data_IF_448578646536
#
_entry.id   IF_448578646536
#
_cell.length_a   1.000
_cell.length_b   1.000
_cell.length_c   1.000
_cell.angle_alpha   90.00
_cell.angle_beta   90.00
_cell.angle_gamma   90.00
#
_symmetry.space_group_name_H-M   'P 1'
#
loop_
_entity.id
_entity.type
_entity.pdbx_description
1 polymer ?
#
# COMPACT_ATOMS: atom_id res chain seq x y z
N UNK A 1 43.22 8.75 8.35
CA UNK A 1 42.10 10.07 8.13
C UNK A 1 41.64 10.67 7.00
N UNK A 2 42.75 11.18 6.06
CA UNK A 2 42.19 11.45 4.82
C UNK A 2 41.07 10.49 3.82
N UNK A 3 41.82 9.12 3.96
CA UNK A 3 41.66 7.99 2.78
C UNK A 3 39.93 7.54 3.02
N UNK A 4 39.75 7.98 4.59
CA UNK A 4 38.40 7.39 4.86
C UNK A 4 36.99 7.89 4.10
N UNK A 5 37.85 9.52 4.60
CA UNK A 5 36.34 10.53 3.92
C UNK A 5 36.25 10.61 2.34
N UNK A 6 37.28 10.12 1.86
CA UNK A 6 37.28 9.99 0.26
C UNK A 6 36.20 8.72 0.31
N UNK A 7 36.83 7.68 1.02
CA UNK A 7 35.85 6.32 0.39
C UNK A 7 34.72 6.79 0.54
N UNK A 8 33.85 7.43 2.06
CA UNK A 8 32.50 7.68 2.40
C UNK A 8 32.14 8.87 1.70
N UNK A 9 33.31 9.76 0.57
CA UNK A 9 32.14 10.68 -0.16
C UNK A 9 32.02 10.02 -2.04
N UNK A 10 32.85 8.57 -2.23
CA UNK A 10 32.65 7.93 -3.76
C UNK A 10 31.17 6.95 -2.94
N UNK A 11 31.31 6.54 -1.74
CA UNK A 11 29.87 5.89 -1.06
C UNK A 11 28.76 6.31 -1.83
N UNK A 12 28.65 7.65 -0.81
CA UNK A 12 27.36 8.31 -1.02
C UNK A 12 26.95 9.33 -2.84
N UNK A 13 27.99 9.37 -3.21
CA UNK A 13 28.12 9.52 -4.35
C UNK A 13 27.35 8.70 -5.43
N UNK A 14 27.84 7.28 -5.23
CA UNK A 14 27.64 5.88 -6.10
C UNK A 14 25.71 5.81 -5.48
N UNK A 15 25.39 5.90 -4.48
CA UNK A 15 24.43 5.55 -3.44
C UNK A 15 23.41 6.31 -4.37
N UNK A 16 23.85 8.10 -4.14
CA UNK A 16 22.96 9.37 -5.11
C UNK A 16 22.50 8.87 -6.44
N UNK A 17 23.78 8.14 -6.95
CA UNK A 17 23.55 8.05 -9.06
C UNK A 17 22.54 6.93 -9.03
N UNK A 18 22.55 5.85 -7.55
CA UNK A 18 21.66 4.56 -8.06
C UNK A 18 20.11 4.96 -7.09
N UNK A 19 19.74 6.03 -6.71
CA UNK A 19 18.73 6.14 -6.40
C UNK A 19 17.73 6.35 -7.57
N UNK A 20 16.42 6.04 -7.93
CA UNK A 20 15.18 5.75 -8.51
C UNK A 20 14.35 6.31 -8.09
N UNK A 21 13.04 7.18 -8.81
CA UNK A 21 12.15 7.73 -7.97
C UNK A 21 11.22 6.91 -7.23
N UNK A 22 10.41 7.67 -6.00
CA UNK A 22 9.51 6.70 -5.78
C UNK A 22 8.11 7.33 -6.38
N UNK A 23 7.60 6.19 -6.58
CA UNK A 23 6.15 5.98 -6.91
C UNK A 23 5.20 5.71 -5.51
N UNK A 24 4.14 6.71 -5.37
CA UNK A 24 3.12 6.06 -4.83
C UNK A 24 1.81 5.47 -5.77
N UNK A 25 1.21 4.50 -4.67
CA UNK A 25 -0.07 3.54 -5.03
C UNK A 25 -0.97 4.31 -4.08
N UNK A 26 -2.33 5.04 -4.77
CA UNK A 26 -3.39 5.72 -4.00
C UNK A 26 -3.76 4.74 -2.84
N UNK A 27 -3.96 3.48 -3.26
CA UNK A 27 -4.28 2.21 -2.96
C UNK A 27 -3.52 1.67 -1.66
N UNK A 28 -2.40 1.73 -1.87
CA UNK A 28 -1.21 1.48 -0.95
C UNK A 28 -1.36 2.84 0.28
N UNK A 29 -1.64 4.01 -0.54
CA UNK A 29 -1.58 4.71 0.74
C UNK A 29 -3.05 5.21 1.52
N UNK A 30 -4.02 5.13 1.12
CA UNK A 30 -5.53 5.64 1.61
C UNK A 30 -5.81 3.92 1.91
N UNK A 31 -6.20 2.84 0.98
CA UNK A 31 -6.79 1.39 0.96
C UNK A 31 -7.96 1.92 -0.43
N UNK A 32 -8.63 0.57 -0.08
CA UNK A 32 -9.24 0.48 -1.71
C UNK A 32 -11.18 0.71 -0.68
N UNK A 33 -11.63 1.60 -1.87
CA UNK A 33 -13.40 1.94 -1.51
C UNK A 33 -13.72 2.34 -0.33
N UNK A 34 -14.08 3.94 -0.37
CA UNK A 34 -14.73 4.91 0.26
C UNK A 34 -15.21 4.33 2.01
N UNK A 35 -16.26 2.89 2.12
CA UNK A 35 -16.74 2.56 3.08
C UNK A 35 -15.68 1.69 4.23
N UNK A 36 -14.94 1.03 3.23
CA UNK A 36 -13.69 0.74 4.37
C UNK A 36 -12.32 1.40 4.81
N UNK A 37 -12.87 3.01 4.02
CA UNK A 37 -11.53 3.64 4.42
C UNK A 37 -12.26 4.63 5.26
N UNK A 38 -13.29 4.55 5.33
CA UNK A 38 -14.20 5.75 6.31
C UNK A 38 -14.41 4.83 8.02
N UNK A 39 -14.23 3.56 8.14
CA UNK A 39 -14.04 2.87 8.92
C UNK A 39 -12.84 2.38 9.65
N UNK A 40 -11.83 3.34 8.74
CA UNK A 40 -10.64 3.82 9.79
C UNK A 40 -10.14 2.22 10.25
N UNK A 41 -10.00 1.40 9.47
CA UNK A 41 -9.38 0.42 9.94
C UNK A 41 -9.97 -1.38 10.62
N UNK A 42 -11.58 -0.66 10.49
CA UNK A 42 -12.85 -1.64 11.34
C UNK A 42 -12.83 -2.39 10.05
N UNK A 43 -12.94 -2.31 8.95
CA UNK A 43 -13.18 -2.82 8.20
C UNK A 43 -12.94 -4.20 7.96
N UNK A 44 -11.78 -4.89 8.75
CA UNK A 44 -10.99 -5.69 8.15
C UNK A 44 -11.98 -6.92 8.82
N UNK A 45 -12.84 -6.36 9.74
CA UNK A 45 -13.32 -7.62 10.66
C UNK A 45 -14.95 -7.71 10.26
N UNK A 46 -15.42 -6.88 8.92
CA UNK A 46 -16.36 -6.96 8.05
C UNK A 46 -16.53 -7.89 7.18
N UNK A 47 -15.41 -6.73 6.05
CA UNK A 47 -15.06 -7.47 4.97
C UNK A 47 -16.38 -8.22 3.86
N UNK A 48 -17.58 -7.37 4.03
CA UNK A 48 -18.72 -7.29 3.35
C UNK A 48 -19.11 -6.95 1.76
N UNK A 49 -17.94 -6.60 1.54
CA UNK A 49 -18.31 -5.84 -0.03
C UNK A 49 -16.95 -6.14 -0.57
N UNK A 50 -17.14 -5.78 -1.82
CA UNK A 50 -15.91 -5.74 -3.20
C UNK A 50 -14.25 -5.47 -2.44
N UNK A 51 -14.17 -4.51 -1.69
CA UNK A 51 -13.21 -4.17 -1.05
C UNK A 51 -12.50 -5.35 -0.24
N UNK A 52 -13.31 -6.39 0.42
CA UNK A 52 -12.68 -6.99 0.76
C UNK A 52 -11.32 -7.80 0.77
N UNK A 53 -11.27 -7.82 -0.46
CA UNK A 53 -10.28 -8.50 -1.49
C UNK A 53 -8.85 -7.65 -0.95
N UNK A 54 -9.31 -6.48 -0.34
CA UNK A 54 -8.16 -5.79 -0.06
C UNK A 54 -7.77 -6.01 1.28
N UNK A 55 -8.57 -6.27 2.20
CA UNK A 55 -8.73 -6.20 3.27
C UNK A 55 -8.52 -7.44 4.33
N UNK A 56 -9.20 -7.95 3.99
CA UNK A 56 -9.83 -9.66 4.22
C UNK A 56 -10.28 -10.67 3.22
N UNK A 57 -9.76 -11.18 2.34
CA UNK A 57 -10.50 -11.39 1.66
C UNK A 57 -11.33 -13.39 2.12
N UNK A 58 -11.17 -13.57 3.17
CA UNK A 58 -12.04 -14.39 3.83
C UNK A 58 -13.24 -14.19 4.25
N UNK A 59 -13.98 -12.70 4.02
CA UNK A 59 -15.42 -12.48 3.87
C UNK A 59 -16.13 -12.45 2.22
N UNK A 60 -15.00 -12.91 1.45
CA UNK A 60 -15.78 -13.26 -0.03
C UNK A 60 -16.43 -14.51 0.30
N UNK A 61 -15.52 -15.20 1.24
CA UNK A 61 -15.96 -17.07 0.97
C UNK A 61 -17.56 -17.32 1.97
N UNK A 62 -17.65 -16.49 2.77
CA UNK A 62 -18.80 -16.23 3.53
C UNK A 62 -19.62 -15.01 2.52
N UNK A 63 -19.85 -14.56 1.23
CA UNK A 63 -20.70 -13.70 0.83
C UNK A 63 -21.92 -14.48 0.22
N UNK A 64 -23.22 -14.24 0.58
CA UNK A 64 -24.49 -15.17 0.46
C UNK A 64 -25.25 -14.56 -1.18
N UNK A 65 -24.48 -13.48 -1.79
CA UNK A 65 -25.43 -12.74 -2.77
C UNK A 65 -24.43 -12.20 -3.80
N UNK A 66 -24.23 -12.33 -4.90
CA UNK A 66 -23.51 -11.50 -5.69
C UNK A 66 -23.78 -9.80 -6.16
N UNK A 67 -22.49 -9.44 -5.38
CA UNK A 67 -22.51 -7.74 -5.60
C UNK A 67 -21.26 -7.31 -6.24
N UNK A 68 -22.05 -6.57 -7.07
CA UNK A 68 -20.98 -5.52 -7.65
C UNK A 68 -20.71 -3.78 -7.68
N UNK A 69 -19.81 -3.23 -6.99
CA UNK A 69 -19.61 -2.46 -6.47
C UNK A 69 -18.68 -1.51 -7.56
N UNK A 70 -19.45 -0.18 -7.66
CA UNK A 70 -18.94 0.44 -8.62
C UNK A 70 -18.25 1.57 -7.99
N UNK A 71 -16.63 2.15 -8.34
CA UNK A 71 -16.07 3.86 -7.48
C UNK A 71 -14.93 4.01 -8.09
N UNK A 72 -14.49 4.75 -7.67
CA UNK A 72 -13.03 5.65 -8.28
C UNK A 72 -11.94 5.62 -7.37
#
# INVERSE_FOLDING_TARGET
MKTTHLTLAALLGTLCALASPATADPLDAFGSGARAISLGGAFTGLADDSSANYYNPAGLAQADNLRFDIGY
#
